data_IF_031569338232
#
_entry.id   IF_031569338232
#
_cell.length_a   1.000
_cell.length_b   1.000
_cell.length_c   1.000
_cell.angle_alpha   90.00
_cell.angle_beta   90.00
_cell.angle_gamma   90.00
#
_symmetry.space_group_name_H-M   'P 1'
#
loop_
_entity.id
_entity.type
_entity.pdbx_description
1 polymer ?
#
# COMPACT_ATOMS: atom_id res chain seq x y z
N UNK A 1 12.06 12.87 -17.83
CA UNK A 1 11.31 12.38 -18.48
C UNK A 1 10.96 11.02 -16.86
N UNK A 2 10.51 10.48 -16.40
CA UNK A 2 10.79 9.45 -15.47
C UNK A 2 10.22 8.05 -16.22
N UNK A 3 11.39 6.91 -16.14
CA UNK A 3 10.69 5.62 -16.31
C UNK A 3 10.57 5.08 -15.13
N UNK A 4 9.45 3.95 -15.14
CA UNK A 4 9.31 3.47 -14.10
C UNK A 4 8.76 1.48 -14.36
N UNK A 5 9.32 1.01 -13.65
CA UNK A 5 9.07 -0.32 -14.28
C UNK A 5 7.64 -0.93 -13.58
N UNK A 6 7.88 -0.22 -12.52
CA UNK A 6 6.62 -0.51 -11.39
C UNK A 6 7.32 -2.15 -10.39
N UNK A 7 6.59 -2.80 -9.89
CA UNK A 7 6.48 -4.06 -9.61
C UNK A 7 6.95 -5.46 -10.64
N UNK A 8 8.04 -5.93 -10.96
CA UNK A 8 8.42 -6.97 -12.19
C UNK A 8 9.21 -7.71 -11.58
N UNK A 9 8.93 -8.93 -11.83
CA UNK A 9 9.57 -10.32 -12.23
C UNK A 9 11.01 -10.16 -12.26
N UNK A 10 12.23 -10.24 -11.92
CA UNK A 10 13.85 -10.15 -11.97
C UNK A 10 14.01 -10.68 -13.34
N UNK A 11 13.07 -12.07 -13.54
CA UNK A 11 13.28 -12.72 -14.44
C UNK A 11 13.29 -12.11 -16.12
N UNK A 12 12.28 -10.65 -16.15
CA UNK A 12 11.39 -10.21 -16.94
C UNK A 12 12.07 -8.81 -16.76
N UNK A 13 12.63 -7.97 -16.26
CA UNK A 13 12.82 -6.90 -15.54
C UNK A 13 13.38 -6.05 -17.53
N UNK A 14 13.90 -6.76 -18.16
CA UNK A 14 14.73 -6.22 -19.46
C UNK A 14 14.01 -5.67 -20.09
N UNK A 15 12.91 -6.40 -20.06
CA UNK A 15 11.69 -6.38 -21.49
C UNK A 15 10.61 -5.30 -20.54
N UNK A 16 10.46 -5.67 -19.77
CA UNK A 16 9.56 -4.53 -19.37
C UNK A 16 10.23 -3.37 -18.65
N UNK A 17 11.49 -2.84 -18.72
CA UNK A 17 12.22 -1.47 -19.19
C UNK A 17 12.19 -1.39 -20.31
N UNK A 18 11.95 -2.11 -21.61
CA UNK A 18 12.39 -2.00 -23.14
C UNK A 18 10.44 -1.55 -23.44
N UNK A 19 9.76 -2.21 -22.65
CA UNK A 19 8.45 -1.89 -23.21
C UNK A 19 7.51 -0.72 -22.37
N UNK A 20 8.05 -0.23 -21.64
CA UNK A 20 7.69 0.84 -20.95
C UNK A 20 8.34 2.08 -21.44
N UNK A 21 9.78 1.93 -22.01
CA UNK A 21 10.26 3.01 -22.42
C UNK A 21 9.98 3.52 -23.98
N UNK A 22 9.73 2.32 -25.19
CA UNK A 22 8.62 2.51 -26.21
C UNK A 22 7.69 2.86 -25.69
N UNK A 23 6.40 3.07 -24.91
CA UNK A 23 5.77 3.50 -24.69
C UNK A 23 5.62 4.76 -24.62
N UNK A 24 6.15 4.97 -23.68
CA UNK A 24 6.83 6.79 -23.56
C UNK A 24 6.98 7.38 -24.40
N UNK A 25 7.66 6.77 -24.86
CA UNK A 25 8.06 7.34 -26.22
C UNK A 25 7.69 7.66 -27.84
N UNK A 26 6.30 6.82 -27.74
CA UNK A 26 5.58 6.12 -28.40
C UNK A 26 5.35 7.22 -29.97
N UNK A 27 4.94 8.74 -28.65
CA UNK A 27 4.37 9.64 -29.97
C UNK A 27 5.37 10.78 -30.56
N UNK A 28 6.35 9.97 -29.62
CA UNK A 28 7.76 11.28 -30.33
C UNK A 28 8.64 10.23 -31.58
N UNK A 29 8.09 8.83 -31.16
CA UNK A 29 8.52 8.14 -32.61
C UNK A 29 7.51 8.22 -33.63
N UNK A 30 6.42 8.46 -34.00
CA UNK A 30 5.63 9.06 -34.75
C UNK A 30 5.69 10.35 -35.27
N UNK A 31 6.63 11.35 -34.62
CA UNK A 31 6.70 12.60 -35.05
C UNK A 31 8.10 12.38 -35.74
N UNK A 32 8.91 11.50 -35.57
CA UNK A 32 10.06 10.88 -36.35
C UNK A 32 10.92 12.24 -35.37
N UNK A 33 10.75 12.17 -34.24
CA UNK A 33 11.63 13.22 -33.00
C UNK A 33 12.91 12.39 -32.46
N UNK A 34 12.82 10.85 -32.90
CA UNK A 34 13.57 9.53 -32.23
C UNK A 34 13.08 8.56 -33.17
N UNK A 35 14.24 8.21 -33.42
CA UNK A 35 14.40 6.78 -34.01
C UNK A 35 14.03 5.23 -33.48
N UNK A 36 13.37 4.83 -33.35
CA UNK A 36 13.31 3.16 -32.66
C UNK A 36 14.14 2.58 -32.38
N UNK A 37 15.24 2.96 -33.37
CA UNK A 37 16.95 1.81 -33.03
C UNK A 37 17.42 3.07 -32.13
N UNK A 38 17.68 3.95 -32.09
CA UNK A 38 17.87 5.00 -30.58
C UNK A 38 17.08 4.43 -29.36
N UNK A 39 15.72 4.27 -29.13
CA UNK A 39 14.81 3.47 -28.23
C UNK A 39 15.03 2.33 -27.96
N UNK A 40 15.86 1.60 -28.47
CA UNK A 40 16.10 0.12 -27.83
C UNK A 40 17.71 0.06 -27.52
N UNK A 41 18.74 1.14 -28.53
CA UNK A 41 19.98 1.08 -28.00
C UNK A 41 19.74 1.39 -26.58
N UNK A 42 18.96 2.74 -25.98
CA UNK A 42 18.76 3.01 -24.76
C UNK A 42 18.60 2.23 -23.65
N UNK A 43 16.97 1.50 -24.14
CA UNK A 43 16.40 0.47 -23.11
C UNK A 43 17.89 -0.47 -22.67
N UNK A 44 18.77 -1.27 -23.93
CA UNK A 44 20.09 -1.64 -23.74
C UNK A 44 21.10 -1.54 -23.14
N UNK A 45 21.43 -0.63 -22.71
CA UNK A 45 22.26 0.39 -22.38
C UNK A 45 22.14 0.24 -20.58
N UNK A 46 21.19 0.52 -20.70
CA UNK A 46 20.35 0.50 -19.23
C UNK A 46 19.88 -1.01 -18.56
N UNK A 47 20.25 -1.79 -19.58
CA UNK A 47 19.60 -3.20 -19.28
C UNK A 47 20.69 -3.80 -18.89
N UNK A 48 22.06 -3.52 -19.14
CA UNK A 48 23.14 -3.97 -19.18
C UNK A 48 23.95 -3.57 -17.88
N UNK A 49 23.63 -2.53 -17.48
CA UNK A 49 23.80 -1.68 -16.15
C UNK A 49 22.80 -2.65 -15.13
N UNK A 50 21.43 -3.00 -14.90
CA UNK A 50 20.69 -3.17 -14.53
C UNK A 50 21.36 -4.88 -14.13
N UNK A 51 21.80 -5.55 -15.07
CA UNK A 51 22.24 -6.79 -14.91
C UNK A 51 23.29 -7.20 -13.92
N UNK A 52 24.52 -6.31 -13.86
CA UNK A 52 25.48 -5.92 -13.40
C UNK A 52 25.21 -5.84 -12.08
N UNK A 53 24.00 -5.23 -11.89
CA UNK A 53 23.75 -4.33 -10.20
C UNK A 53 22.79 -5.91 -9.79
N UNK A 54 21.84 -6.62 -10.78
CA UNK A 54 21.12 -7.57 -9.94
C UNK A 54 21.64 -8.99 -10.28
N UNK A 55 22.36 -9.36 -11.56
CA UNK A 55 23.06 -11.06 -11.32
C UNK A 55 24.10 -11.13 -10.55
N UNK A 56 24.59 -10.05 -11.22
CA UNK A 56 26.38 -9.79 -10.24
C UNK A 56 26.82 -9.38 -8.78
N UNK A 57 25.93 -8.74 -8.69
CA UNK A 57 26.10 -7.77 -7.71
C UNK A 57 24.90 -8.40 -6.64
N UNK A 58 23.94 -8.30 -6.84
CA UNK A 58 23.24 -8.75 -5.36
C UNK A 58 22.86 -10.00 -5.84
N UNK A 59 23.24 -10.91 -7.08
CA UNK A 59 22.56 -12.18 -7.03
C UNK A 59 21.39 -12.40 -7.07
N UNK A 60 20.25 -11.63 -7.60
CA UNK A 60 19.54 -12.30 -7.18
C UNK A 60 18.64 -13.14 -8.31
N UNK A 61 17.41 -13.94 -7.45
CA UNK A 61 17.34 -15.10 -8.08
C UNK A 61 16.13 -14.75 -9.05
N UNK A 62 15.77 -15.41 -10.39
CA UNK A 62 14.41 -15.26 -11.99
C UNK A 62 13.76 -14.73 -10.87
N UNK A 63 12.79 -15.68 -10.16
CA UNK A 63 11.82 -15.31 -9.24
C UNK A 63 11.42 -14.38 -8.32
N UNK A 64 12.65 -13.48 -8.42
CA UNK A 64 12.56 -12.31 -7.26
C UNK A 64 11.80 -11.34 -7.43
N UNK A 65 11.54 -10.63 -6.98
CA UNK A 65 11.07 -8.87 -7.89
C UNK A 65 11.78 -7.94 -7.62
N UNK A 66 11.82 -6.73 -8.45
CA UNK A 66 12.41 -5.68 -8.45
C UNK A 66 11.95 -4.40 -9.07
N UNK A 67 11.97 -3.27 -8.95
CA UNK A 67 11.36 -2.07 -9.05
C UNK A 67 12.60 -1.40 -9.43
N UNK A 68 12.36 -0.61 -10.98
CA UNK A 68 13.58 0.55 -11.35
C UNK A 68 13.02 1.42 -11.53
N UNK A 69 13.27 2.76 -11.21
CA UNK A 69 13.06 4.24 -11.48
C UNK A 69 14.24 4.88 -11.74
N UNK A 70 14.52 5.25 -12.92
CA UNK A 70 15.44 6.51 -13.45
C UNK A 70 14.87 7.89 -14.53
N UNK A 71 15.65 8.69 -14.20
CA UNK A 71 14.93 9.91 -15.15
C UNK A 71 15.75 10.08 -16.17
N UNK A 72 15.38 10.43 -17.56
CA UNK A 72 16.07 10.45 -18.70
C UNK A 72 15.17 11.67 -19.24
N UNK A 73 16.15 12.17 -20.35
CA UNK A 73 16.07 13.22 -21.47
C UNK A 73 16.13 12.74 -23.34
N UNK A 74 15.40 13.78 -23.66
CA UNK A 74 15.88 13.33 -24.97
C UNK A 74 16.04 14.49 -25.45
N UNK A 75 17.60 14.89 -25.98
CA UNK A 75 18.23 15.56 -26.46
C UNK A 75 18.38 15.73 -27.94
N UNK A 76 18.21 16.26 -29.32
CA UNK A 76 18.38 16.40 -30.22
C UNK A 76 18.34 14.57 -30.70
N UNK A 77 17.26 13.81 -30.85
CA UNK A 77 17.00 12.71 -31.10
C UNK A 77 17.84 11.38 -29.98
N UNK A 78 18.25 11.52 -29.37
CA UNK A 78 18.95 10.87 -27.88
C UNK A 78 18.68 10.72 -27.08
N UNK A 79 18.38 9.43 -26.15
CA UNK A 79 18.58 9.44 -24.98
C UNK A 79 19.33 9.30 -23.96
N UNK A 80 19.33 10.30 -23.09
CA UNK A 80 19.93 10.62 -21.71
C UNK A 80 19.54 10.08 -20.45
N UNK A 81 20.49 8.82 -19.73
CA UNK A 81 19.85 8.71 -18.89
C UNK A 81 20.80 9.44 -17.71
N UNK A 82 19.79 10.06 -16.41
CA UNK A 82 20.04 10.63 -15.46
C UNK A 82 20.47 9.90 -14.29
N UNK A 83 21.32 8.89 -14.40
CA UNK A 83 22.09 7.66 -13.60
C UNK A 83 22.00 8.10 -11.94
N UNK A 84 22.27 9.51 -11.26
CA UNK A 84 21.98 9.99 -10.00
C UNK A 84 20.65 9.99 -9.73
N UNK A 85 19.78 10.06 -10.05
CA UNK A 85 18.46 9.63 -9.72
C UNK A 85 17.94 7.96 -9.94
N UNK A 86 19.18 6.87 -10.47
CA UNK A 86 18.59 5.50 -10.52
C UNK A 86 18.45 5.05 -8.99
N UNK A 87 16.75 4.46 -8.92
CA UNK A 87 15.97 4.09 -7.97
C UNK A 87 16.41 2.36 -8.33
N UNK A 88 16.50 1.81 -7.32
CA UNK A 88 16.10 0.24 -7.36
C UNK A 88 15.89 -0.30 -6.12
N UNK A 89 14.71 -1.18 -5.97
CA UNK A 89 14.70 -1.89 -5.22
C UNK A 89 14.66 -3.48 -5.32
N UNK A 90 14.82 -4.32 -4.18
CA UNK A 90 14.55 -5.31 -4.95
C UNK A 90 14.19 -6.47 -3.69
N UNK A 91 12.98 -7.62 -3.67
CA UNK A 91 12.26 -8.29 -2.96
C UNK A 91 12.86 -9.32 -3.48
N UNK A 92 13.26 -10.02 -2.49
CA UNK A 92 13.69 -11.93 -2.67
C UNK A 92 12.15 -12.82 -2.22
N UNK A 93 12.25 -13.62 -3.22
CA UNK A 93 10.71 -14.53 -3.31
C UNK A 93 11.43 -15.67 -1.50
N UNK A 94 10.16 -15.73 -0.81
CA UNK A 94 10.60 -16.68 0.14
C UNK A 94 10.47 -18.04 -0.38
N UNK A 95 11.13 -18.57 0.02
CA UNK A 95 11.35 -20.47 -0.49
C UNK A 95 9.47 -20.64 -0.18
N UNK A 96 9.32 -21.28 -1.60
CA UNK A 96 7.95 -22.20 -1.56
C UNK A 96 7.38 -23.33 -0.54
N UNK A 97 8.73 -24.09 0.17
CA UNK A 97 8.24 -25.14 1.13
C UNK A 97 8.15 -24.21 2.32
N UNK A 98 8.92 -23.00 3.17
CA UNK A 98 8.54 -22.13 3.90
C UNK A 98 6.83 -21.72 3.60
N UNK A 99 6.57 -21.26 2.76
CA UNK A 99 5.29 -21.01 2.29
C UNK A 99 4.05 -21.64 2.58
N UNK A 100 4.19 -23.06 2.00
CA UNK A 100 3.64 -24.23 2.30
C UNK A 100 3.78 -24.79 4.18
N UNK A 101 4.69 -24.78 4.41
CA UNK A 101 4.59 -24.69 5.74
C UNK A 101 3.61 -24.21 7.04
N UNK A 102 3.58 -22.40 6.53
CA UNK A 102 3.43 -21.49 6.82
C UNK A 102 1.51 -21.48 6.49
N UNK A 103 1.53 -21.95 5.05
CA UNK A 103 0.12 -21.97 5.01
C UNK A 103 -0.53 -23.05 5.64
N UNK A 104 -0.17 -24.23 5.56
CA UNK A 104 -0.75 -25.30 6.30
C UNK A 104 -1.09 -25.37 7.98
N UNK A 105 -0.36 -25.03 8.49
CA UNK A 105 -0.28 -24.36 9.65
C UNK A 105 -1.97 -22.99 9.76
N UNK A 106 -1.65 -21.99 8.63
CA UNK A 106 -3.10 -21.03 9.26
C UNK A 106 -3.89 -21.48 9.10
N UNK A 107 -4.31 -22.52 7.56
CA UNK A 107 -5.59 -23.49 7.06
C UNK A 107 -6.11 -23.81 8.27
N UNK A 108 -5.21 -24.75 8.78
CA UNK A 108 -5.63 -26.22 10.21
C UNK A 108 -6.03 -25.40 11.11
N UNK A 109 -6.39 -23.52 11.35
CA UNK A 109 -6.75 -23.09 12.25
C UNK A 109 -7.94 -21.90 11.61
N UNK A 110 -8.11 -21.92 10.52
CA UNK A 110 -9.10 -21.24 9.70
C UNK A 110 -10.15 -21.13 10.26
N UNK A 111 -10.91 -21.97 10.44
CA UNK A 111 -12.16 -22.02 11.44
C UNK A 111 -12.17 -20.94 12.45
N UNK A 112 -11.13 -21.24 13.43
CA UNK A 112 -10.84 -20.67 14.64
C UNK A 112 -10.80 -19.45 14.09
N UNK A 113 -9.95 -19.13 13.15
CA UNK A 113 -9.74 -17.25 13.21
C UNK A 113 -10.86 -16.28 12.57
N UNK A 114 -11.67 -17.05 11.77
CA UNK A 114 -12.71 -16.90 11.47
C UNK A 114 -14.15 -16.25 12.31
N UNK A 115 -14.22 -17.41 13.12
CA UNK A 115 -15.07 -17.37 14.35
C UNK A 115 -14.55 -16.56 15.54
N UNK A 116 -12.86 -16.15 15.77
CA UNK A 116 -12.23 -15.67 16.71
C UNK A 116 -13.37 -14.06 16.86
N UNK A 117 -13.33 -13.75 18.19
CA UNK A 117 -13.95 -12.45 18.10
C UNK A 117 -12.71 -11.45 18.22
N UNK A 118 -12.35 -10.41 17.74
CA UNK A 118 -11.68 -9.50 17.07
C UNK A 118 -11.78 -8.64 18.38
N UNK A 119 -11.08 -8.61 19.81
CA UNK A 119 -10.46 -7.90 20.74
C UNK A 119 -10.01 -6.82 20.65
N UNK A 120 -11.32 -5.35 20.35
CA UNK A 120 -10.46 -4.04 20.36
C UNK A 120 -10.99 -3.20 21.65
N UNK A 121 -9.61 -2.47 21.79
CA UNK A 121 -9.77 -1.78 22.57
C UNK A 121 -9.60 -0.23 22.28
N UNK A 122 -10.26 0.21 23.27
CA UNK A 122 -10.53 1.73 23.49
C UNK A 122 -9.81 2.70 24.11
N UNK A 123 -9.19 3.48 23.70
CA UNK A 123 -8.52 4.98 24.68
C UNK A 123 -8.90 6.32 24.36
N UNK A 124 -9.07 6.94 25.29
CA UNK A 124 -9.88 8.31 25.15
C UNK A 124 -8.42 9.13 24.80
N UNK A 125 -8.71 10.04 23.67
CA UNK A 125 -7.28 10.59 23.24
C UNK A 125 -7.42 11.89 23.32
N UNK A 126 -9.14 12.50 23.67
CA UNK A 126 -9.43 14.34 23.65
C UNK A 126 -10.98 14.01 23.08
N UNK A 127 -11.09 15.52 23.26
CA UNK A 127 -12.54 16.11 23.15
C UNK A 127 -12.61 17.28 22.06
N UNK A 128 -13.18 17.02 21.35
CA UNK A 128 -13.63 18.30 20.34
C UNK A 128 -13.88 19.52 20.33
N UNK A 129 -13.65 20.65 19.86
CA UNK A 129 -14.55 21.83 20.19
C UNK A 129 -15.93 21.69 20.39
N UNK A 130 -16.59 21.09 19.79
CA UNK A 130 -17.96 20.84 20.40
C UNK A 130 -18.72 20.09 21.35
N UNK A 131 -17.24 19.32 22.21
CA UNK A 131 -17.28 18.31 23.16
C UNK A 131 -18.30 16.72 22.48
N UNK A 132 -17.61 16.55 21.46
CA UNK A 132 -17.64 15.18 21.06
C UNK A 132 -16.42 14.68 21.82
N UNK A 133 -16.64 13.51 22.42
CA UNK A 133 -15.54 12.62 23.00
C UNK A 133 -14.96 11.61 21.95
N UNK A 134 -13.51 11.46 21.81
CA UNK A 134 -12.85 11.29 20.59
C UNK A 134 -12.13 9.96 21.25
N UNK A 135 -11.88 8.49 20.70
CA UNK A 135 -11.50 7.58 20.92
C UNK A 135 -10.74 6.91 20.12
N UNK A 136 -9.26 6.69 20.41
CA UNK A 136 -8.05 5.41 19.58
C UNK A 136 -8.52 4.29 19.67
N UNK A 137 -9.05 3.36 18.08
CA UNK A 137 -9.25 1.71 18.40
C UNK A 137 -8.07 1.01 18.55
N UNK A 138 -7.84 0.23 19.30
CA UNK A 138 -6.39 -0.39 19.21
C UNK A 138 -6.67 -2.21 18.92
N UNK A 139 -5.79 -2.81 18.19
CA UNK A 139 -5.72 -4.31 18.09
C UNK A 139 -4.54 -4.23 18.36
N UNK A 140 -4.18 -5.38 19.48
CA UNK A 140 -3.35 -5.83 19.88
C UNK A 140 -2.15 -4.65 20.46
N UNK A 141 -2.41 -3.85 21.01
CA UNK A 141 -1.63 -2.32 21.03
C UNK A 141 -1.47 -1.56 19.92
N UNK A 142 -1.08 -1.64 18.56
CA UNK A 142 -1.47 -1.02 17.41
C UNK A 142 -2.54 -0.08 17.53
N UNK A 143 -2.67 1.38 16.62
CA UNK A 143 -3.90 2.23 17.10
C UNK A 143 -4.48 1.60 15.19
N UNK A 144 -5.45 1.15 15.11
CA UNK A 144 -6.16 0.88 14.51
C UNK A 144 -7.15 1.59 13.50
N UNK A 145 -7.96 2.62 14.33
CA UNK A 145 -9.09 3.14 14.20
C UNK A 145 -9.38 4.42 15.29
N UNK A 146 -10.46 5.01 14.64
CA UNK A 146 -10.58 6.23 15.44
C UNK A 146 -12.47 6.21 15.46
N UNK A 147 -13.02 6.69 16.86
CA UNK A 147 -13.96 6.65 16.77
C UNK A 147 -14.51 7.96 17.72
N UNK A 148 -15.37 8.85 17.00
CA UNK A 148 -16.07 10.08 17.73
C UNK A 148 -17.47 9.54 18.50
N UNK A 149 -17.46 10.19 19.67
CA UNK A 149 -19.06 9.89 20.57
C UNK A 149 -19.46 11.19 20.50
N UNK A 150 -20.67 11.54 20.07
CA UNK A 150 -21.72 12.66 20.41
C UNK A 150 -22.29 12.63 21.56
N UNK A 151 -22.46 12.95 22.93
CA UNK A 151 -22.87 12.49 24.10
C UNK A 151 -24.43 13.40 23.71
N UNK A 152 -25.35 12.41 24.19
CA UNK A 152 -26.68 12.99 23.97
C UNK A 152 -27.65 12.26 25.73
N UNK A 153 -28.03 12.75 26.51
CA UNK A 153 -28.59 12.55 27.86
C UNK A 153 -27.42 11.64 28.23
N UNK A 154 -28.33 10.05 28.52
CA UNK A 154 -27.55 9.08 28.85
C UNK A 154 -27.21 8.16 27.65
N UNK A 155 -27.15 8.57 26.76
CA UNK A 155 -26.20 7.66 25.21
C UNK A 155 -25.22 8.47 24.63
N UNK A 156 -24.52 7.99 24.05
CA UNK A 156 -23.56 8.81 22.51
C UNK A 156 -24.24 8.13 21.79
N UNK A 157 -24.11 9.20 20.59
CA UNK A 157 -23.84 8.67 19.28
C UNK A 157 -22.68 8.23 18.37
N UNK A 158 -22.77 7.85 18.40
CA UNK A 158 -20.83 6.83 17.82
C UNK A 158 -20.60 6.74 16.13
N UNK A 159 -19.74 7.47 15.70
CA UNK A 159 -19.56 7.36 14.28
C UNK A 159 -17.72 7.16 14.63
N UNK A 160 -17.38 6.05 13.72
CA UNK A 160 -15.84 5.46 13.13
C UNK A 160 -15.33 5.19 12.08
N UNK A 161 -13.92 4.81 12.17
CA UNK A 161 -13.77 3.42 11.13
C UNK A 161 -12.50 2.80 11.64
N UNK A 162 -12.40 1.58 11.34
CA UNK A 162 -10.98 0.56 11.76
C UNK A 162 -10.38 0.34 10.47
N UNK A 163 -9.24 -0.09 10.44
CA UNK A 163 -8.33 -0.27 9.14
C UNK A 163 -7.74 -1.94 9.16
N UNK A 164 -7.99 -2.83 10.65
CA UNK A 164 -7.17 -3.52 10.86
C UNK A 164 -8.52 -4.48 11.73
N UNK A 165 -8.90 -6.17 11.63
CA UNK A 165 -8.06 -6.25 10.73
C UNK A 165 -8.56 -6.26 8.97
N UNK A 166 -10.24 -5.78 9.24
CA UNK A 166 -10.54 -5.41 7.65
C UNK A 166 -10.72 -4.30 8.04
N UNK A 167 -10.83 -3.43 6.60
CA UNK A 167 -11.33 -1.91 6.74
C UNK A 167 -12.62 -1.76 7.05
N UNK A 168 -12.99 -1.14 7.92
CA UNK A 168 -14.69 -1.24 7.89
C UNK A 168 -14.87 0.71 8.97
N UNK A 169 -15.87 0.92 8.02
CA UNK A 169 -16.93 1.95 8.61
C UNK A 169 -17.89 1.78 9.50
N UNK A 170 -17.56 2.70 10.86
CA UNK A 170 -18.63 2.32 11.78
C UNK A 170 -19.91 3.46 11.29
N UNK A 171 -20.90 3.17 11.26
CA UNK A 171 -22.33 4.39 10.64
C UNK A 171 -22.87 4.83 11.82
N UNK A 172 -23.42 5.77 11.90
CA UNK A 172 -23.81 6.60 13.17
C UNK A 172 -24.91 5.75 13.85
N UNK A 173 -24.40 5.38 15.04
CA UNK A 173 -25.45 4.08 15.54
C UNK A 173 -25.44 5.09 17.63
N UNK A 174 -26.38 4.69 17.83
CA UNK A 174 -26.56 5.15 19.45
C UNK A 174 -25.68 4.09 20.75
N UNK A 175 -25.11 4.22 21.08
CA UNK A 175 -24.86 3.69 22.23
C UNK A 175 -24.94 3.81 23.54
N UNK A 176 -24.52 2.90 24.95
CA UNK A 176 -24.89 2.99 25.99
C UNK A 176 -23.32 3.12 26.10
N UNK A 177 -22.68 2.37 26.25
CA UNK A 177 -21.21 1.93 25.91
C UNK A 177 -20.18 1.48 24.96
N UNK A 178 -19.88 2.62 24.52
CA UNK A 178 -18.33 2.61 23.28
C UNK A 178 -17.52 1.41 23.81
N UNK A 179 -17.51 0.61 24.95
CA UNK A 179 -16.12 -0.17 25.16
C UNK A 179 -16.79 -1.11 25.02
N UNK A 180 -17.99 -1.50 25.39
CA UNK A 180 -18.68 -3.00 25.38
C UNK A 180 -19.04 -2.87 24.33
N UNK A 181 -19.56 -2.05 23.26
CA UNK A 181 -20.23 -2.12 22.16
C UNK A 181 -19.45 -2.10 20.71
N UNK A 182 -18.19 -1.74 21.10
CA UNK A 182 -17.00 -1.78 19.65
C UNK A 182 -17.49 -3.06 18.99
N UNK A 183 -16.78 -4.08 19.34
CA UNK A 183 -16.98 -5.16 18.62
C UNK A 183 -18.17 -5.39 18.40
N UNK A 184 -19.36 -5.32 18.28
CA UNK A 184 -20.55 -5.26 17.78
C UNK A 184 -20.85 -3.89 16.61
N UNK A 185 -20.21 -2.72 16.82
CA UNK A 185 -20.46 -2.02 15.95
C UNK A 185 -19.30 -1.90 14.29
N UNK A 186 -18.20 -2.63 15.49
CA UNK A 186 -17.00 -2.87 13.96
C UNK A 186 -17.99 -4.32 13.44
N UNK A 187 -18.15 -5.10 13.83
CA UNK A 187 -18.86 -6.13 13.29
C UNK A 187 -20.00 -5.92 12.27
N UNK A 188 -21.01 -5.17 12.71
CA UNK A 188 -22.07 -4.56 12.04
C UNK A 188 -21.73 -3.29 10.83
N UNK A 189 -20.49 -2.88 10.72
CA UNK A 189 -19.85 -1.82 10.34
C UNK A 189 -20.06 -2.25 8.51
N UNK A 190 -19.80 -1.25 7.89
CA UNK A 190 -19.32 -1.14 6.35
C UNK A 190 -18.27 -1.58 5.77
N UNK A 191 -18.10 -3.15 5.42
CA UNK A 191 -16.67 -3.15 4.53
C UNK A 191 -16.28 -2.13 3.69
N UNK A 192 -15.02 -1.38 3.54
CA UNK A 192 -14.64 -0.57 2.57
C UNK A 192 -13.23 -0.84 2.05
N UNK A 193 -12.74 -0.24 1.62
CA UNK A 193 -11.47 0.09 0.96
C UNK A 193 -10.34 0.97 2.02
N UNK A 194 -9.07 0.37 1.97
CA UNK A 194 -7.90 0.57 3.40
C UNK A 194 -7.75 2.46 3.64
N UNK A 195 -8.03 3.07 2.10
CA UNK A 195 -7.75 4.55 1.82
C UNK A 195 -9.40 5.37 2.12
N UNK A 196 -10.33 4.87 2.39
CA UNK A 196 -11.59 5.13 3.08
C UNK A 196 -11.74 5.44 3.93
N UNK A 197 -11.03 4.34 4.73
CA UNK A 197 -10.92 3.93 6.14
C UNK A 197 -10.26 4.93 7.14
N UNK A 198 -8.95 4.99 6.24
CA UNK A 198 -8.01 6.07 6.69
C UNK A 198 -8.19 7.50 6.60
N UNK A 199 -9.07 8.02 5.60
CA UNK A 199 -9.99 9.05 5.45
C UNK A 199 -10.51 9.40 6.71
N UNK A 200 -11.96 8.45 6.88
CA UNK A 200 -12.50 8.81 8.11
C UNK A 200 -11.09 8.95 9.38
N UNK A 201 -10.84 8.12 9.78
CA UNK A 201 -9.78 8.04 10.89
C UNK A 201 -8.84 9.69 10.70
N UNK A 202 -8.37 10.41 9.81
CA UNK A 202 -8.00 11.38 9.70
C UNK A 202 -8.82 12.67 9.50
N UNK A 203 -10.20 12.36 9.55
CA UNK A 203 -11.42 13.24 9.77
C UNK A 203 -11.32 13.61 11.30
N UNK A 204 -11.42 12.59 11.81
CA UNK A 204 -12.06 12.13 13.11
C UNK A 204 -10.68 12.80 13.95
N UNK A 205 -9.68 12.76 13.44
CA UNK A 205 -8.65 13.08 14.70
C UNK A 205 -8.01 14.76 14.00
N UNK A 206 -8.79 14.99 13.12
CA UNK A 206 -8.07 16.66 13.00
C UNK A 206 -9.02 17.69 13.79
N UNK A 207 -10.42 16.81 14.31
CA UNK A 207 -11.58 17.50 15.17
C UNK A 207 -10.80 17.97 17.17
N UNK A 208 -9.30 16.70 16.77
CA UNK A 208 -9.11 16.82 18.30
C UNK A 208 -8.47 18.64 18.50
N UNK A 209 -8.95 18.81 19.74
CA UNK A 209 -8.54 20.59 19.74
C UNK A 209 -6.93 20.12 20.36
#
# INVERSE_FOLDING_TARGET
>A
MKLSSGLVIAGAYADKVRRTLFAQLRDMIKREEIESKEVARAAAELNRLLYELFVNKLKLDKGDVVRVRVDYEVEEGVIKWNLETLEVEAFRRIPEEEVKSALSEVVSRAEEIAEAEVEYEVEEIGETDLGDMVYAIKLEGEEVGAVIATPINEESVVRGAVTKPVPVIIEKTKVQDIRGELNRLVKEGRNVESGEAEKVIEEIKSLLK
#
